data_IF_049310747858
#
_entry.id   IF_049310747858
#
_cell.length_a   1.000
_cell.length_b   1.000
_cell.length_c   1.000
_cell.angle_alpha   90.00
_cell.angle_beta   90.00
_cell.angle_gamma   90.00
#
_symmetry.space_group_name_H-M   'P 1'
#
loop_
_entity.id
_entity.type
_entity.pdbx_description
1 polymer ?
#
# COMPACT_ATOMS: atom_id res chain seq x y z
N UNK A 1 10.73 20.04 29.19
CA UNK A 1 9.72 18.30 28.89
C UNK A 1 10.90 17.04 29.42
N UNK A 2 11.97 17.16 29.53
CA UNK A 2 13.22 16.19 29.84
C UNK A 2 12.99 16.00 31.10
N UNK A 3 12.93 17.08 31.89
CA UNK A 3 12.15 16.38 33.77
C UNK A 3 11.06 15.82 33.95
N UNK A 4 10.23 15.68 32.88
CA UNK A 4 8.91 15.39 33.31
C UNK A 4 9.06 14.03 32.45
N UNK A 5 10.12 13.49 31.62
CA UNK A 5 10.17 12.07 31.12
C UNK A 5 10.73 11.62 31.99
N UNK A 6 11.31 11.73 32.64
CA UNK A 6 12.46 11.43 33.52
C UNK A 6 11.65 10.73 34.66
N UNK A 7 11.36 11.83 35.00
CA UNK A 7 9.87 11.47 36.40
C UNK A 7 8.89 10.46 36.08
N UNK A 8 8.47 10.23 34.86
CA UNK A 8 7.37 9.38 34.39
C UNK A 8 7.74 8.09 33.95
N UNK A 9 8.78 8.40 33.41
CA UNK A 9 9.28 7.01 32.82
C UNK A 9 8.18 6.42 31.92
N UNK A 10 7.42 6.68 31.02
CA UNK A 10 6.30 6.35 30.35
C UNK A 10 6.54 5.68 29.40
N UNK A 11 5.76 4.43 29.13
CA UNK A 11 6.12 3.46 28.43
C UNK A 11 5.54 3.54 26.96
N UNK A 12 4.84 4.77 26.66
CA UNK A 12 4.75 5.53 25.29
C UNK A 12 4.78 6.75 25.30
N UNK A 13 5.18 7.19 24.62
CA UNK A 13 4.79 8.85 24.04
C UNK A 13 4.07 9.05 22.79
N UNK A 14 3.00 9.79 23.25
CA UNK A 14 1.99 10.04 21.63
C UNK A 14 2.36 11.36 21.83
N UNK A 15 2.65 12.42 20.21
CA UNK A 15 2.53 13.28 20.10
C UNK A 15 1.88 13.82 19.14
N UNK A 16 0.60 14.55 19.73
CA UNK A 16 -0.29 15.39 19.18
C UNK A 16 -0.48 16.95 18.75
N UNK A 17 -1.83 17.44 18.62
CA UNK A 17 -1.64 18.31 17.92
C UNK A 17 -1.17 19.56 18.46
N UNK A 18 -0.55 20.76 17.85
CA UNK A 18 -0.45 22.35 18.48
C UNK A 18 -2.35 22.89 19.06
N UNK A 19 -2.06 23.38 19.79
CA UNK A 19 -3.46 24.23 20.12
C UNK A 19 -3.48 25.66 20.14
N UNK A 20 -4.72 25.82 20.26
CA UNK A 20 -4.66 27.29 20.69
C UNK A 20 -4.39 28.32 21.46
N UNK A 21 -4.51 27.57 23.03
CA UNK A 21 -3.84 27.56 24.45
C UNK A 21 -3.07 26.72 24.56
N UNK A 22 -2.38 26.92 25.91
CA UNK A 22 -1.55 25.59 26.91
C UNK A 22 -2.88 25.24 27.68
N UNK A 23 -2.39 23.84 27.73
CA UNK A 23 -3.77 22.73 28.28
C UNK A 23 -4.30 22.98 30.00
N UNK A 24 -3.12 24.21 30.16
CA UNK A 24 -2.57 24.13 31.79
C UNK A 24 -3.98 24.61 32.64
N UNK A 25 -5.05 25.57 32.28
CA UNK A 25 -5.96 26.09 33.21
C UNK A 25 -7.47 26.41 32.99
N UNK A 26 -8.07 25.51 31.36
CA UNK A 26 -8.92 26.06 30.78
C UNK A 26 -10.06 24.91 30.28
N UNK A 27 -11.59 24.61 30.34
CA UNK A 27 -12.54 23.68 30.03
C UNK A 27 -12.34 23.26 28.66
N UNK A 28 -12.24 21.64 28.34
CA UNK A 28 -12.09 21.24 27.28
C UNK A 28 -12.74 21.87 25.82
N UNK A 29 -13.60 22.32 26.15
CA UNK A 29 -14.29 22.72 24.57
C UNK A 29 -13.87 24.23 24.09
N UNK A 30 -12.85 24.36 24.66
CA UNK A 30 -11.79 25.83 24.22
C UNK A 30 -10.51 25.40 23.66
N UNK A 31 -10.29 24.03 23.34
CA UNK A 31 -8.79 23.40 22.70
C UNK A 31 -9.32 23.64 21.06
N UNK A 32 -9.03 24.69 20.22
CA UNK A 32 -9.01 24.17 18.77
C UNK A 32 -7.94 23.94 18.76
N UNK A 33 -7.45 23.05 17.46
CA UNK A 33 -6.39 22.34 17.45
C UNK A 33 -6.02 23.49 15.96
N UNK A 34 -4.84 23.81 15.71
CA UNK A 34 -4.39 24.41 14.83
C UNK A 34 -3.38 24.64 14.14
N UNK A 35 -2.65 23.69 14.51
CA UNK A 35 -1.57 22.66 13.92
C UNK A 35 -1.44 21.31 13.80
N UNK A 36 -1.08 20.50 13.61
CA UNK A 36 -0.62 18.96 13.65
C UNK A 36 0.05 18.68 11.93
N UNK A 37 1.74 17.85 11.59
CA UNK A 37 2.01 17.42 11.19
C UNK A 37 0.62 16.10 10.68
N UNK A 38 0.88 15.86 9.05
CA UNK A 38 0.32 14.96 8.35
C UNK A 38 0.95 14.07 8.18
N UNK A 39 0.10 13.12 8.96
CA UNK A 39 0.95 11.88 9.13
C UNK A 39 0.26 10.29 8.62
N UNK A 40 1.03 9.60 8.28
CA UNK A 40 0.24 8.09 7.61
C UNK A 40 1.15 6.90 8.21
N UNK A 41 0.36 6.16 8.48
CA UNK A 41 0.46 5.13 9.50
C UNK A 41 0.04 3.89 8.61
N UNK A 42 1.07 3.02 8.35
CA UNK A 42 1.02 1.73 7.43
C UNK A 42 1.40 0.50 8.05
N UNK A 43 1.00 -0.30 8.54
CA UNK A 43 1.07 -1.38 9.41
C UNK A 43 0.82 -2.86 8.38
N UNK A 44 1.41 -3.75 8.60
CA UNK A 44 1.35 -5.06 7.81
C UNK A 44 0.41 -5.80 8.01
N UNK A 45 -0.03 -5.42 8.88
CA UNK A 45 -1.83 -6.45 9.02
C UNK A 45 -2.30 -6.07 8.00
N UNK A 46 -2.75 -4.91 7.35
CA UNK A 46 -3.27 -4.45 6.31
C UNK A 46 -2.95 -5.06 4.94
N UNK A 47 -1.73 -6.19 5.18
CA UNK A 47 -1.51 -7.05 4.09
C UNK A 47 -1.84 -7.95 4.29
N UNK A 48 -2.39 -8.61 5.29
CA UNK A 48 -2.71 -10.03 5.90
C UNK A 48 -2.71 -10.93 4.77
N UNK A 49 -3.87 -10.45 3.78
CA UNK A 49 -4.64 -11.06 3.24
C UNK A 49 -3.74 -11.37 2.13
N UNK A 50 -2.67 -10.74 1.41
CA UNK A 50 -1.50 -10.44 0.41
C UNK A 50 -0.35 -11.07 0.80
N UNK A 51 -0.07 -11.25 2.22
CA UNK A 51 1.75 -12.29 2.61
C UNK A 51 1.13 -13.39 3.20
N UNK A 52 2.52 -14.58 2.87
CA UNK A 52 1.86 -15.93 3.27
C UNK A 52 3.19 -16.35 3.96
N UNK A 53 4.11 -15.48 4.22
CA UNK A 53 5.06 -15.55 5.28
C UNK A 53 5.05 -15.50 6.71
N UNK A 54 4.39 -14.93 6.98
CA UNK A 54 3.90 -13.90 8.37
C UNK A 54 2.09 -14.15 8.68
N UNK A 55 1.37 -13.33 9.88
CA UNK A 55 0.05 -13.40 9.95
C UNK A 55 0.25 -12.50 11.17
N UNK A 56 -0.85 -11.69 11.51
CA UNK A 56 -1.30 -11.30 12.39
C UNK A 56 -0.07 -9.94 13.19
N UNK A 57 0.70 -10.42 14.10
CA UNK A 57 1.96 -9.61 14.73
C UNK A 57 2.52 -9.84 13.99
N UNK A 58 3.59 -10.70 13.74
CA UNK A 58 4.42 -11.52 12.93
C UNK A 58 4.95 -10.43 11.62
N UNK A 59 6.34 -10.97 11.33
CA UNK A 59 6.98 -10.19 10.40
C UNK A 59 8.65 -11.01 10.10
N UNK A 60 8.76 -10.19 8.75
CA UNK A 60 9.90 -11.42 8.60
C UNK A 60 10.68 -10.27 7.37
N UNK A 61 12.14 -10.64 6.67
CA UNK A 61 12.99 -9.77 5.65
C UNK A 61 11.66 -10.31 4.53
N UNK A 62 10.84 -11.02 4.29
CA UNK A 62 10.31 -10.88 2.92
C UNK A 62 9.13 -10.30 3.01
N UNK A 63 8.34 -10.08 3.90
CA UNK A 63 7.20 -9.21 4.10
C UNK A 63 7.66 -7.73 4.49
N UNK A 64 8.67 -7.47 4.90
CA UNK A 64 9.11 -6.00 5.08
C UNK A 64 9.24 -5.37 4.00
N UNK A 65 9.77 -5.99 2.70
CA UNK A 65 9.51 -5.89 1.55
C UNK A 65 8.42 -4.60 1.10
N UNK A 66 7.04 -5.03 1.70
CA UNK A 66 5.94 -4.16 1.41
C UNK A 66 6.18 -2.94 1.76
N UNK A 67 6.74 -2.73 3.21
CA UNK A 67 7.10 -1.63 3.68
C UNK A 67 7.77 -0.59 2.86
N UNK A 68 8.98 -1.23 2.83
CA UNK A 68 9.84 -0.32 1.56
C UNK A 68 9.53 0.23 0.27
N UNK A 69 8.21 -0.91 -0.02
CA UNK A 69 7.70 -0.51 -1.41
C UNK A 69 6.59 0.71 -1.32
N UNK A 70 5.61 0.22 -0.68
CA UNK A 70 4.87 1.45 0.11
C UNK A 70 5.56 3.00 0.91
N UNK A 71 6.28 2.89 1.44
CA UNK A 71 7.52 4.25 1.96
C UNK A 71 7.66 4.69 0.51
N UNK A 72 8.11 4.22 -0.34
CA UNK A 72 9.01 4.39 -1.29
C UNK A 72 7.81 5.24 -2.20
N UNK A 73 6.35 4.32 -2.86
CA UNK A 73 5.51 5.20 -3.13
C UNK A 73 4.86 6.10 -2.81
N UNK A 74 4.60 6.23 -1.91
CA UNK A 74 3.68 7.72 -0.95
C UNK A 74 5.03 8.81 -0.42
N UNK A 75 6.23 8.10 -0.43
CA UNK A 75 7.25 9.27 -0.79
C UNK A 75 7.65 10.11 -1.45
N UNK A 76 7.44 9.73 -2.99
CA UNK A 76 7.78 10.31 -4.55
C UNK A 76 6.31 11.01 -4.84
N UNK A 77 5.11 10.43 -4.44
CA UNK A 77 3.89 10.86 -4.32
C UNK A 77 4.06 12.13 -3.53
N UNK A 78 4.01 12.43 -2.07
CA UNK A 78 4.21 13.35 -1.60
C UNK A 78 5.00 14.38 -1.93
N UNK A 79 6.36 14.14 -2.49
CA UNK A 79 7.07 15.17 -3.33
C UNK A 79 6.94 15.64 -4.44
N UNK A 80 6.82 14.58 -5.49
CA UNK A 80 6.38 15.20 -7.07
C UNK A 80 5.10 15.56 -6.68
N UNK A 81 3.78 15.22 -6.18
CA UNK A 81 2.64 15.60 -6.43
C UNK A 81 2.37 16.95 -5.40
N UNK A 82 2.59 16.74 -4.45
CA UNK A 82 2.03 17.59 -3.31
C UNK A 82 3.28 18.70 -2.91
N UNK A 83 4.49 18.45 -3.45
CA UNK A 83 5.71 19.77 -3.57
C UNK A 83 5.92 19.33 -1.71
N UNK A 84 5.76 18.67 -1.00
CA UNK A 84 6.26 18.30 0.49
C UNK A 84 7.66 18.22 0.47
N UNK A 85 8.66 18.23 0.95
CA UNK A 85 10.22 18.48 1.22
C UNK A 85 10.23 17.90 2.79
N UNK A 86 10.14 18.42 3.51
CA UNK A 86 9.84 17.83 5.27
C UNK A 86 9.48 16.88 5.48
N UNK A 87 9.99 15.73 5.16
CA UNK A 87 9.35 13.87 5.34
C UNK A 87 10.14 13.78 6.62
N UNK A 88 9.62 13.26 7.58
CA UNK A 88 10.51 11.91 8.47
C UNK A 88 9.32 10.47 9.07
N UNK A 89 10.23 9.51 7.73
CA UNK A 89 9.88 8.42 8.23
C UNK A 89 10.23 7.36 9.31
N UNK A 90 9.75 6.94 10.26
CA UNK A 90 9.98 6.24 11.48
C UNK A 90 9.47 4.87 11.67
N UNK A 91 9.94 4.16 12.06
CA UNK A 91 9.92 2.85 12.33
C UNK A 91 8.52 2.68 13.78
N UNK A 92 7.14 1.96 13.22
CA UNK A 92 6.22 2.02 14.19
C UNK A 92 7.45 1.22 15.54
N UNK A 93 8.08 0.48 15.54
CA UNK A 93 8.91 -0.12 16.70
C UNK A 93 8.19 -1.42 16.65
N UNK A 94 7.19 -2.17 15.71
CA UNK A 94 7.36 -3.34 15.68
C UNK A 94 6.84 -3.74 14.05
N UNK A 95 5.59 -3.89 13.34
CA UNK A 95 5.78 -4.00 12.59
C UNK A 95 4.90 -3.38 11.36
N UNK A 96 5.47 -1.71 11.27
CA UNK A 96 4.92 -0.63 10.44
C UNK A 96 5.92 0.27 10.23
N UNK A 97 5.12 1.21 9.68
CA UNK A 97 6.08 2.57 9.25
C UNK A 97 5.18 4.24 9.28
N UNK A 98 5.68 4.90 10.13
CA UNK A 98 5.01 6.27 10.04
C UNK A 98 5.94 7.07 9.42
N UNK A 99 5.24 8.21 8.42
CA UNK A 99 5.01 9.52 7.51
C UNK A 99 4.89 10.24 8.35
N UNK A 100 5.78 11.07 8.83
CA UNK A 100 5.41 12.68 9.04
C UNK A 100 5.97 13.50 8.42
N UNK A 101 4.76 14.41 7.57
CA UNK A 101 5.20 15.42 6.79
C UNK A 101 5.06 16.50 7.64
N UNK A 102 6.02 17.41 8.14
CA UNK A 102 6.36 18.59 8.68
C UNK A 102 6.97 20.03 8.08
N UNK A 103 6.01 20.28 7.05
CA UNK A 103 5.98 21.40 6.15
C UNK A 103 5.28 22.14 6.83
N UNK A 104 4.99 23.49 6.71
CA UNK A 104 4.47 24.58 7.01
C UNK A 104 3.05 24.76 6.59
N UNK A 105 2.80 24.07 5.56
CA UNK A 105 1.78 23.84 4.28
C UNK A 105 1.08 22.79 4.83
N UNK A 106 1.59 21.60 5.41
CA UNK A 106 1.05 20.12 5.51
C UNK A 106 0.57 20.35 6.89
N UNK A 107 1.42 21.07 7.81
CA UNK A 107 0.95 21.41 9.21
C UNK A 107 -0.73 22.34 9.31
N UNK A 108 -0.88 22.96 8.66
CA UNK A 108 -2.31 23.70 8.60
C UNK A 108 -3.51 23.39 7.59
N UNK A 109 -3.21 22.12 7.16
CA UNK A 109 -4.08 21.36 6.52
C UNK A 109 -5.29 21.25 7.22
N UNK A 110 -6.68 21.47 6.64
CA UNK A 110 -7.78 21.23 7.40
C UNK A 110 -8.07 19.73 7.46
N UNK A 111 -9.02 19.23 8.33
CA UNK A 111 -9.27 17.88 8.15
C UNK A 111 -9.81 17.45 6.61
N UNK A 112 -10.71 18.30 6.21
CA UNK A 112 -11.35 17.57 5.10
C UNK A 112 -10.10 17.86 3.54
N UNK A 113 -9.12 19.10 3.55
CA UNK A 113 -8.46 18.78 3.02
C UNK A 113 -6.90 17.27 2.73
N UNK A 114 -6.58 17.30 4.49
CA UNK A 114 -5.85 15.89 4.85
C UNK A 114 -6.83 14.60 4.08
N UNK A 115 -8.26 14.50 4.41
CA UNK A 115 -8.82 13.46 3.55
C UNK A 115 -8.70 13.55 2.03
N UNK A 116 -8.75 14.48 1.41
CA UNK A 116 -8.45 14.86 -0.11
C UNK A 116 -7.00 14.30 -0.33
N UNK A 117 -5.93 14.56 0.61
CA UNK A 117 -4.87 14.11 0.58
C UNK A 117 -4.82 12.47 0.39
N UNK A 118 -5.37 12.00 1.61
CA UNK A 118 -5.39 10.30 1.78
C UNK A 118 -6.32 9.68 0.23
N UNK A 119 -7.59 10.22 -0.01
CA UNK A 119 -7.99 9.86 -1.07
C UNK A 119 -7.21 9.72 -2.31
N UNK A 120 -6.65 10.95 -2.43
CA UNK A 120 -5.84 10.96 -3.40
C UNK A 120 -4.55 9.48 -3.64
N UNK A 121 -4.42 9.36 -2.41
CA UNK A 121 -3.38 7.58 -2.25
C UNK A 121 -4.16 6.68 -2.27
N UNK A 122 -4.94 6.41 -1.98
CA UNK A 122 -6.25 5.49 -1.69
C UNK A 122 -6.56 4.88 -2.75
N UNK A 123 -6.08 3.72 -3.50
CA UNK A 123 -6.40 2.96 -5.18
C UNK A 123 -7.14 1.51 -4.16
N UNK A 124 -7.21 0.79 -2.96
CA UNK A 124 -7.50 -0.06 -2.45
C UNK A 124 -8.61 0.37 -1.73
N UNK A 125 -9.61 -0.26 -2.45
CA UNK A 125 -11.43 0.11 -1.71
C UNK A 125 -11.97 -1.22 -1.51
N UNK A 126 -12.17 -1.72 -0.15
CA UNK A 126 -13.00 -3.31 0.05
C UNK A 126 -12.93 -3.92 0.90
N UNK A 127 -13.51 -4.08 1.91
CA UNK A 127 -13.28 -5.46 2.76
C UNK A 127 -12.45 -6.40 3.00
N UNK A 128 -11.89 -7.09 3.56
CA UNK A 128 -11.23 -8.70 3.61
C UNK A 128 -12.27 -9.46 2.72
N UNK A 129 -13.32 -9.00 2.65
CA UNK A 129 -14.07 -10.09 1.97
C UNK A 129 -14.25 -10.07 0.06
N UNK A 130 -13.82 -8.96 -0.01
CA UNK A 130 -13.85 -8.87 -1.29
C UNK A 130 -12.65 -8.89 -2.13
N UNK A 131 -12.81 -10.28 -3.07
CA UNK A 131 -12.15 -10.91 -3.83
C UNK A 131 -11.01 -9.75 -4.79
N UNK A 132 -11.54 -8.65 -5.16
CA UNK A 132 -11.14 -7.53 -5.70
C UNK A 132 -11.41 -6.08 -5.12
N UNK A 133 -10.24 -5.35 -4.76
CA UNK A 133 -9.95 -4.32 -4.05
C UNK A 133 -9.78 -2.85 -4.90
N UNK A 134 -9.40 -3.53 -5.81
CA UNK A 134 -8.99 -2.35 -6.65
C UNK A 134 -9.66 -2.12 -8.26
N UNK A 135 -10.17 -0.97 -8.46
CA UNK A 135 -11.70 -1.28 -9.29
C UNK A 135 -10.41 -0.06 -9.95
N UNK A 136 -9.53 0.18 -11.19
CA UNK A 136 -9.86 1.05 -12.02
C UNK A 136 -10.09 1.12 -13.41
N UNK A 137 -10.77 2.06 -13.78
CA UNK A 137 -11.41 2.00 -14.91
C UNK A 137 -10.52 1.49 -16.71
N UNK A 138 -11.36 0.59 -17.35
CA UNK A 138 -10.34 0.26 -18.46
C UNK A 138 -10.28 1.74 -19.15
N UNK A 139 -9.35 2.77 -18.93
CA UNK A 139 -9.08 3.48 -19.79
C UNK A 139 -7.74 3.80 -19.94
N UNK A 140 -7.68 4.52 -21.49
CA UNK A 140 -6.27 4.83 -21.88
C UNK A 140 -5.61 6.14 -21.23
N UNK A 141 -6.04 6.50 -20.22
CA UNK A 141 -5.52 7.77 -19.36
C UNK A 141 -5.49 7.16 -18.21
N UNK A 142 -4.32 6.37 -17.53
CA UNK A 142 -3.92 6.37 -16.38
C UNK A 142 -3.73 7.22 -15.38
N UNK A 143 -3.94 7.89 -13.98
CA UNK A 143 -3.18 8.69 -13.55
C UNK A 143 -2.20 8.58 -13.28
N UNK A 144 -1.46 10.02 -13.29
CA UNK A 144 0.60 10.09 -13.40
C UNK A 144 0.78 9.29 -12.20
N UNK A 145 0.34 9.47 -10.58
CA UNK A 145 0.45 8.83 -9.96
C UNK A 145 0.03 6.72 -9.69
N UNK A 146 -0.54 6.52 -10.70
CA UNK A 146 -0.71 5.27 -10.45
C UNK A 146 -0.05 4.36 -11.65
N UNK A 147 0.45 5.36 -12.40
CA UNK A 147 1.43 5.25 -13.66
C UNK A 147 2.80 4.55 -12.79
N UNK A 148 3.33 5.65 -11.97
CA UNK A 148 4.42 5.34 -11.15
C UNK A 148 4.13 4.96 -10.40
N UNK A 149 3.32 4.62 -9.55
CA UNK A 149 3.08 3.50 -8.29
C UNK A 149 3.14 1.66 -9.50
N UNK A 150 2.20 1.72 -10.31
CA UNK A 150 2.74 0.97 -10.99
C UNK A 150 4.00 0.12 -11.12
N UNK A 151 4.59 1.20 -12.03
CA UNK A 151 6.31 0.96 -12.64
C UNK A 151 7.21 0.49 -11.61
N UNK A 152 6.22 1.51 -10.28
CA UNK A 152 7.74 0.28 -9.22
C UNK A 152 7.93 -0.71 -8.57
N UNK A 153 5.70 -0.66 -8.68
CA UNK A 153 5.11 -2.28 -8.24
C UNK A 153 6.02 -3.53 -9.02
N UNK A 154 5.87 -3.07 -10.11
CA UNK A 154 6.19 -4.27 -11.50
C UNK A 154 7.67 -4.90 -11.31
N UNK A 155 8.50 -4.10 -11.18
CA UNK A 155 10.05 -4.41 -11.38
C UNK A 155 10.15 -5.79 -10.11
N UNK A 156 8.98 -5.19 -8.74
CA UNK A 156 9.32 -5.89 -7.64
C UNK A 156 8.63 -7.29 -7.48
N UNK A 157 7.08 -6.98 -7.75
CA UNK A 157 6.44 -8.38 -8.19
C UNK A 157 6.47 -9.90 -7.50
N UNK A 158 7.74 -10.56 -8.92
CA UNK A 158 8.04 -11.51 -8.90
C UNK A 158 9.10 -11.67 -7.40
N UNK A 159 10.09 -10.40 -6.95
CA UNK A 159 10.60 -10.98 -5.77
C UNK A 159 10.21 -11.11 -4.59
N UNK A 160 9.17 -10.10 -4.81
CA UNK A 160 8.32 -10.16 -3.42
C UNK A 160 7.08 -10.92 -3.00
N UNK A 161 6.37 -11.01 -4.06
CA UNK A 161 4.70 -11.53 -4.07
C UNK A 161 5.02 -13.30 -4.71
N UNK A 162 5.99 -13.22 -5.66
CA UNK A 162 6.11 -14.82 -6.66
C UNK A 162 7.02 -15.47 -5.71
N UNK A 163 7.56 -15.02 -5.84
CA UNK A 163 8.80 -16.08 -4.82
C UNK A 163 8.83 -15.29 -2.86
N UNK A 164 8.75 -14.44 -2.77
CA UNK A 164 8.94 -13.77 -1.41
C UNK A 164 7.70 -14.10 -0.73
N UNK A 165 6.15 -14.21 -1.05
CA UNK A 165 5.06 -14.71 -1.07
C UNK A 165 4.94 -16.41 -1.07
N UNK A 166 5.27 -16.70 -2.48
CA UNK A 166 4.99 -18.18 -3.09
C UNK A 166 3.92 -17.98 -3.21
N UNK A 167 3.34 -17.02 -3.86
CA UNK A 167 1.77 -17.03 -4.59
C UNK A 167 0.94 -18.10 -5.85
N UNK A 168 2.65 -18.24 -6.03
CA UNK A 168 2.27 -19.86 -7.04
C UNK A 168 1.59 -21.32 -6.78
N UNK A 169 2.62 -21.33 -5.59
CA UNK A 169 2.32 -23.03 -4.91
C UNK A 169 1.26 -23.22 -4.36
N UNK A 170 0.87 -22.11 -3.42
CA UNK A 170 -0.58 -22.17 -2.20
C UNK A 170 -1.82 -22.52 -3.24
N UNK A 171 -2.27 -23.45 -3.37
CA UNK A 171 -4.05 -23.76 -4.30
C UNK A 171 -4.48 -22.21 -3.87
N UNK A 172 -4.91 -22.04 -2.33
CA UNK A 172 -5.45 -20.93 -1.95
C UNK A 172 -5.16 -19.75 -2.38
N UNK A 173 -3.78 -19.41 -2.65
CA UNK A 173 -2.95 -18.05 -3.17
C UNK A 173 -3.36 -17.91 -4.70
N UNK A 174 -2.94 -19.01 -5.05
CA UNK A 174 -3.45 -19.17 -6.89
C UNK A 174 -5.35 -19.17 -6.81
N UNK A 175 -5.74 -19.74 -7.07
CA UNK A 175 -7.27 -19.49 -6.67
C UNK A 175 -7.50 -17.89 -6.50
N UNK A 176 -6.70 -17.46 -5.32
CA UNK A 176 -7.09 -15.76 -5.15
C UNK A 176 -6.27 -15.18 -6.17
N UNK A 177 -5.47 -15.20 -6.66
CA UNK A 177 -4.99 -14.81 -8.19
C UNK A 177 -5.93 -15.29 -9.65
N UNK A 178 -6.00 -15.79 -9.98
CA UNK A 178 -6.67 -16.29 -10.77
C UNK A 178 -8.40 -15.23 -10.67
N UNK A 179 -8.24 -15.32 -9.76
CA UNK A 179 -9.97 -15.02 -9.45
C UNK A 179 -10.05 -13.09 -10.16
N UNK A 180 -8.91 -12.44 -9.80
CA UNK A 180 -8.79 -11.40 -10.39
C UNK A 180 -8.70 -11.30 -11.89
N UNK A 181 -8.98 -12.24 -12.48
CA UNK A 181 -9.11 -12.42 -13.97
C UNK A 181 -10.85 -12.93 -14.64
N UNK A 182 -11.33 -11.95 -14.26
CA UNK A 182 -12.59 -12.05 -14.75
C UNK A 182 -13.00 -12.79 -16.29
N UNK A 183 -11.87 -13.04 -17.55
CA UNK A 183 -12.66 -14.04 -19.01
C UNK A 183 -12.05 -14.88 -18.18
N UNK A 184 -13.11 -16.02 -18.10
CA UNK A 184 -12.75 -17.34 -17.94
C UNK A 184 -12.30 -18.36 -18.71
N UNK A 185 -12.35 -17.86 -20.43
CA UNK A 185 -11.58 -18.22 -21.26
C UNK A 185 -10.01 -18.44 -20.94
N UNK A 186 -9.93 -16.78 -20.86
CA UNK A 186 -8.72 -16.60 -20.20
C UNK A 186 -7.71 -17.35 -19.46
N UNK A 187 -8.93 -17.12 -18.13
CA UNK A 187 -8.66 -18.37 -16.98
C UNK A 187 -8.15 -19.76 -17.02
N UNK A 188 -9.07 -20.41 -17.83
CA UNK A 188 -9.21 -22.10 -18.37
C UNK A 188 -7.55 -22.01 -18.87
N UNK A 189 -6.76 -20.98 -19.87
CA UNK A 189 -6.13 -21.01 -20.66
C UNK A 189 -5.13 -21.11 -19.66
N UNK A 190 -4.70 -20.33 -19.13
CA UNK A 190 -4.01 -19.57 -17.95
C UNK A 190 -3.58 -21.11 -16.86
N UNK A 191 -4.36 -21.49 -16.73
CA UNK A 191 -4.71 -22.54 -15.47
C UNK A 191 -4.38 -23.84 -15.78
N UNK A 192 -4.58 -24.17 -17.09
CA UNK A 192 -4.03 -25.39 -17.77
C UNK A 192 -2.39 -25.19 -17.89
N UNK A 193 -2.02 -24.68 -18.86
CA UNK A 193 -0.76 -23.97 -18.80
C UNK A 193 0.40 -24.12 -17.55
N UNK A 194 -0.10 -23.58 -16.52
CA UNK A 194 0.78 -23.62 -15.47
C UNK A 194 0.75 -24.54 -14.73
N UNK A 195 -0.22 -25.87 -14.90
CA UNK A 195 -0.60 -26.86 -14.42
C UNK A 195 0.53 -28.15 -14.95
N UNK A 196 1.24 -27.63 -16.31
CA UNK A 196 2.59 -28.56 -16.60
C UNK A 196 3.40 -27.86 -16.98
N UNK A 197 3.94 -27.29 -15.98
CA UNK A 197 4.82 -26.58 -16.00
C UNK A 197 5.16 -26.89 -14.14
N UNK A 198 6.54 -26.80 -13.64
CA UNK A 198 7.51 -26.90 -12.49
C UNK A 198 7.98 -26.03 -11.87
N UNK A 199 8.84 -25.28 -12.56
CA UNK A 199 9.63 -23.64 -12.39
C UNK A 199 8.57 -23.09 -11.91
N UNK A 200 8.86 -22.03 -10.83
CA UNK A 200 7.69 -20.85 -10.72
C UNK A 200 7.96 -19.83 -11.65
N UNK A 201 9.37 -19.52 -12.50
CA UNK A 201 9.63 -18.67 -12.98
C UNK A 201 8.59 -18.96 -14.52
N UNK A 202 9.03 -20.03 -14.87
CA UNK A 202 8.13 -20.44 -16.14
C UNK A 202 6.79 -19.84 -16.21
N UNK A 203 6.18 -20.66 -14.63
CA UNK A 203 5.03 -20.42 -14.54
C UNK A 203 4.58 -19.30 -14.49
N UNK A 204 5.19 -17.89 -13.87
CA UNK A 204 5.08 -16.81 -13.61
C UNK A 204 4.93 -15.97 -15.31
N UNK A 205 6.02 -16.65 -16.31
CA UNK A 205 6.45 -16.03 -17.98
C UNK A 205 5.04 -16.66 -18.09
N UNK A 206 4.75 -17.79 -18.16
CA UNK A 206 3.49 -18.37 -19.02
C UNK A 206 2.01 -17.60 -18.56
N UNK A 207 2.04 -16.92 -16.95
CA UNK A 207 0.83 -15.93 -16.74
C UNK A 207 1.10 -14.53 -17.64
N UNK A 208 2.41 -14.28 -17.47
CA UNK A 208 2.53 -12.69 -17.86
C UNK A 208 2.18 -13.09 -19.34
N UNK A 209 3.19 -14.22 -20.65
CA UNK A 209 2.59 -14.21 -21.44
C UNK A 209 0.87 -14.51 -22.14
N UNK A 210 0.35 -15.26 -21.45
CA UNK A 210 -1.15 -15.12 -21.81
C UNK A 210 -1.90 -14.02 -21.54
N UNK A 211 -1.77 -12.97 -20.22
CA UNK A 211 -2.35 -12.24 -20.50
C UNK A 211 -1.75 -10.93 -21.43
N UNK A 212 -0.67 -11.26 -22.37
CA UNK A 212 0.14 -10.27 -22.89
C UNK A 212 -0.65 -10.89 -24.58
N UNK A 213 -0.80 -12.20 -24.56
CA UNK A 213 -1.15 -12.63 -25.96
C UNK A 213 -2.62 -12.89 -26.16
N UNK A 214 -3.39 -11.87 -25.13
CA UNK A 214 -4.13 -11.79 -26.02
C UNK A 214 -5.13 -10.77 -27.15
N UNK A 215 -5.34 -11.53 -27.80
CA UNK A 215 -6.13 -10.84 -29.25
C UNK A 215 -7.39 -9.52 -28.96
N UNK A 216 -7.41 -9.08 -27.20
CA UNK A 216 -8.22 -8.19 -26.95
C UNK A 216 -7.39 -6.73 -26.67
N UNK A 217 -7.24 -5.43 -27.51
CA UNK A 217 -6.56 -4.40 -27.28
C UNK A 217 -5.68 -4.40 -26.16
N UNK A 218 -4.01 -4.01 -26.26
CA UNK A 218 -3.19 -3.50 -25.51
C UNK A 218 -3.71 -2.99 -24.26
N UNK A 219 -4.72 -2.27 -24.15
CA UNK A 219 -5.53 -1.83 -22.77
C UNK A 219 -5.74 -2.89 -21.83
N UNK A 220 -6.14 -4.01 -22.23
CA UNK A 220 -6.52 -4.99 -21.30
C UNK A 220 -5.73 -5.84 -20.78
N UNK A 221 -4.66 -5.78 -21.43
CA UNK A 221 -3.46 -5.94 -20.52
C UNK A 221 -2.70 -5.73 -19.75
N UNK A 222 -2.82 -4.72 -19.77
CA UNK A 222 -2.07 -2.94 -18.76
C UNK A 222 -2.91 -3.35 -17.87
N UNK A 223 -4.55 -3.26 -17.98
CA UNK A 223 -5.59 -3.39 -17.05
C UNK A 223 -5.49 -4.32 -16.07
N UNK A 224 -5.37 -6.06 -16.62
CA UNK A 224 -5.33 -7.37 -15.28
C UNK A 224 -3.79 -6.64 -14.94
N UNK A 225 -2.59 -6.93 -15.49
CA UNK A 225 -1.63 -7.16 -15.11
C UNK A 225 -1.26 -6.00 -13.57
N UNK A 226 -2.15 -4.36 -14.39
CA UNK A 226 -1.75 -3.60 -13.02
C UNK A 226 -2.61 -3.65 -12.16
N UNK A 227 -4.31 -4.33 -11.85
CA UNK A 227 -5.14 -4.54 -11.24
C UNK A 227 -4.61 -6.00 -10.06
N UNK A 228 -4.02 -6.77 -10.88
CA UNK A 228 -3.39 -7.74 -10.15
C UNK A 228 -1.69 -7.30 -9.54
N UNK A 229 -1.04 -6.35 -9.59
CA UNK A 229 -0.08 -5.64 -9.23
C UNK A 229 -0.41 -4.79 -8.45
N UNK A 230 -1.40 -3.60 -8.34
CA UNK A 230 -1.68 -2.94 -7.37
C UNK A 230 -2.49 -3.70 -6.01
N UNK A 231 -3.55 -4.83 -6.52
CA UNK A 231 -3.84 -5.60 -5.14
C UNK A 231 -3.58 -6.55 -4.32
N UNK A 232 -1.81 -6.35 -4.52
CA UNK A 232 -0.63 -6.86 -3.91
C UNK A 232 0.22 -6.05 -3.12
N UNK A 233 -0.34 -4.61 -3.97
CA UNK A 233 1.06 -3.68 -2.98
C UNK A 233 0.09 -2.83 -2.34
#
# INVERSE_FOLDING_TARGET
MEEAIKKKVPFKIDIGAIFSFHRHRQVASSLVPVARELVFDIDLTDYDDVRNCCQGADICLKCWKFMAIACKIIDLALREDFGFQNLLWVFSGRRGIHCWVCDVSAKILSSQERSAVADYLQLISGSSNCAKKVNLPISDKLHPSIRRASNIIRNKFFEVCIEGQNLLEKPESLKKLLSLIWDEKLKNRISKKINSLTDIKEKWNAIVQELTDTSVSLFYFDHYFLNINLQYF
#
